data_IF_205522663023
#
_entry.id   IF_205522663023
#
_cell.length_a   1.000
_cell.length_b   1.000
_cell.length_c   1.000
_cell.angle_alpha   90.00
_cell.angle_beta   90.00
_cell.angle_gamma   90.00
#
_symmetry.space_group_name_H-M   'P 1'
#
loop_
_entity.id
_entity.type
_entity.pdbx_description
1 polymer ?
#
# COMPACT_ATOMS: atom_id res chain seq x y z
N UNK A 1 -1.79 24.85 -1.66
CA UNK A 1 -2.55 24.78 -0.59
C UNK A 1 -2.10 23.19 0.10
N UNK A 2 -1.96 22.51 -0.80
CA UNK A 2 -1.87 21.07 -0.17
C UNK A 2 -0.28 21.01 -0.17
N UNK A 3 0.37 21.65 -0.53
CA UNK A 3 2.07 21.67 0.24
C UNK A 3 2.16 21.96 1.47
N UNK A 4 1.09 22.41 2.42
CA UNK A 4 1.37 22.88 3.77
C UNK A 4 0.88 21.40 4.57
N UNK A 5 0.06 20.53 3.91
CA UNK A 5 -0.29 19.71 4.69
C UNK A 5 0.73 18.74 5.00
N UNK A 6 1.35 18.18 6.35
CA UNK A 6 2.46 17.58 6.56
C UNK A 6 2.50 16.42 5.47
N UNK A 7 3.64 16.54 4.50
CA UNK A 7 3.82 15.22 3.67
C UNK A 7 3.77 14.09 4.02
N UNK A 8 4.24 13.83 5.37
CA UNK A 8 4.16 12.44 6.09
C UNK A 8 2.99 12.16 6.74
N UNK A 9 2.32 12.85 6.71
CA UNK A 9 0.71 12.89 7.06
C UNK A 9 0.17 12.20 6.15
N UNK A 10 0.26 12.63 4.49
CA UNK A 10 -0.35 12.42 3.54
C UNK A 10 0.12 11.14 3.11
N UNK A 11 1.79 10.50 3.16
CA UNK A 11 1.97 9.49 2.74
C UNK A 11 1.41 7.95 4.09
N UNK A 12 1.65 8.26 5.33
CA UNK A 12 0.91 7.75 6.44
C UNK A 12 -0.93 7.74 5.93
N UNK A 13 -1.58 8.44 5.59
CA UNK A 13 -2.74 8.09 5.23
C UNK A 13 -2.96 7.29 3.93
N UNK A 14 -2.40 7.18 3.03
CA UNK A 14 -2.16 6.57 1.96
C UNK A 14 -2.07 5.29 2.21
N UNK A 15 -1.05 4.84 3.33
CA UNK A 15 -0.77 3.65 3.56
C UNK A 15 -1.58 3.10 4.10
N UNK A 16 -2.55 4.07 4.94
CA UNK A 16 -3.48 2.74 5.40
C UNK A 16 -4.48 2.97 4.93
N UNK A 17 -5.00 3.59 3.95
CA UNK A 17 -5.85 3.14 2.58
C UNK A 17 -5.73 1.99 2.43
N UNK A 18 -4.67 1.87 1.55
CA UNK A 18 -4.30 0.61 1.15
C UNK A 18 -4.14 -0.39 1.34
N UNK A 19 -3.26 -0.67 3.18
CA UNK A 19 -3.61 -1.36 3.95
C UNK A 19 -4.48 -2.25 4.19
N UNK A 20 -5.54 -1.24 4.41
CA UNK A 20 -6.97 -1.34 4.88
C UNK A 20 -7.58 -2.24 3.83
N UNK A 21 -7.93 -1.44 3.12
CA UNK A 21 -8.76 -2.35 1.69
C UNK A 21 -8.16 -3.89 1.83
N UNK A 22 -6.87 -4.07 1.29
CA UNK A 22 -6.55 -5.68 1.89
C UNK A 22 -6.72 -6.60 2.82
N UNK A 23 -6.76 -6.07 4.23
CA UNK A 23 -7.12 -6.39 5.47
C UNK A 23 -8.77 -6.90 5.20
N UNK A 24 -9.61 -5.51 4.42
CA UNK A 24 -10.84 -5.59 4.43
C UNK A 24 -11.43 -6.35 3.26
N UNK A 25 -11.03 -7.21 1.97
CA UNK A 25 -11.11 -7.96 1.18
C UNK A 25 -10.56 -9.02 1.24
N UNK A 26 -9.04 -9.38 2.03
CA UNK A 26 -9.12 -10.78 2.20
C UNK A 26 -8.72 -11.57 1.29
N UNK A 27 -8.25 -11.13 0.38
CA UNK A 27 -7.55 -11.94 -0.83
C UNK A 27 -7.71 -13.09 -0.61
N UNK A 28 -7.84 -14.30 -1.30
CA UNK A 28 -7.55 -15.67 -1.17
C UNK A 28 -5.79 -15.96 -1.59
N UNK A 29 -5.07 -15.07 -1.52
CA UNK A 29 -3.66 -15.24 -2.52
C UNK A 29 -2.81 -14.80 -1.09
N UNK A 30 -3.49 -14.26 0.11
CA UNK A 30 -2.67 -13.62 1.52
C UNK A 30 -3.47 -14.68 2.49
N UNK A 31 -5.10 -14.65 2.60
CA UNK A 31 -6.04 -14.87 3.24
C UNK A 31 -6.43 -16.89 3.02
N UNK A 32 -7.03 -17.18 4.03
CA UNK A 32 -7.59 -18.69 3.49
C UNK A 32 -8.95 -18.27 3.72
N UNK A 33 -9.91 -18.68 2.71
CA UNK A 33 -11.42 -18.42 2.95
C UNK A 33 -11.63 -19.56 3.46
N UNK A 34 -11.51 -20.41 4.02
CA UNK A 34 -12.24 -21.56 4.63
C UNK A 34 -11.80 -21.28 6.16
N UNK A 35 -11.07 -20.84 6.63
CA UNK A 35 -10.82 -20.33 7.95
C UNK A 35 -10.48 -19.10 8.52
N UNK A 36 -10.70 -17.99 7.76
CA UNK A 36 -10.72 -16.31 8.15
C UNK A 36 -8.88 -16.21 8.22
N UNK A 37 -7.99 -17.31 8.29
CA UNK A 37 -6.33 -17.52 9.05
C UNK A 37 -5.74 -16.93 7.68
N UNK A 38 -4.94 -16.14 8.40
CA UNK A 38 -3.72 -15.90 7.05
C UNK A 38 -3.04 -17.29 7.15
N UNK A 39 -2.55 -17.44 5.50
CA UNK A 39 -2.12 -18.47 5.08
C UNK A 39 -0.21 -18.30 5.35
N UNK A 40 -0.08 -19.80 5.96
CA UNK A 40 1.72 -19.46 6.78
C UNK A 40 2.65 -19.26 5.02
N UNK A 41 3.52 -18.61 5.30
CA UNK A 41 4.44 -18.37 4.19
C UNK A 41 5.23 -19.71 4.41
N UNK A 42 5.66 -20.16 2.94
CA UNK A 42 6.41 -21.08 2.74
C UNK A 42 6.61 -21.75 1.59
N UNK A 43 8.01 -22.14 0.59
CA UNK A 43 7.80 -22.58 -0.16
C UNK A 43 7.57 -24.21 -0.40
N UNK A 44 6.78 -24.78 -1.46
CA UNK A 44 6.87 -26.45 -1.51
C UNK A 44 5.70 -27.00 -0.63
N UNK A 45 5.05 -26.31 -0.23
CA UNK A 45 4.08 -27.12 0.94
C UNK A 45 2.54 -26.39 -0.09
N UNK A 46 1.22 -27.47 -0.08
CA UNK A 46 0.02 -27.56 -0.34
C UNK A 46 -0.49 -26.27 0.57
N UNK A 47 -1.04 -25.20 0.27
CA UNK A 47 -1.71 -24.43 0.40
C UNK A 47 -0.52 -23.39 1.10
N UNK A 48 0.76 -23.10 1.29
CA UNK A 48 1.07 -21.63 1.46
C UNK A 48 1.45 -20.65 0.64
N UNK A 49 1.57 -19.26 1.22
CA UNK A 49 1.47 -18.36 0.55
C UNK A 49 2.95 -18.11 0.39
N UNK A 50 3.45 -17.30 -0.88
CA UNK A 50 4.62 -16.58 -1.14
C UNK A 50 4.68 -14.98 -0.68
N UNK A 51 3.77 -14.85 -0.53
CA UNK A 51 3.42 -13.18 -0.18
C UNK A 51 3.04 -13.24 1.17
N UNK A 52 3.45 -13.29 2.22
CA UNK A 52 3.00 -12.93 3.53
C UNK A 52 2.64 -11.38 3.54
N UNK A 53 1.99 -10.99 4.49
CA UNK A 53 0.99 -10.19 4.76
C UNK A 53 2.12 -8.82 5.17
N UNK A 54 3.01 -9.14 5.70
CA UNK A 54 3.90 -8.13 6.60
C UNK A 54 5.39 -7.71 5.64
N UNK A 55 5.02 -8.71 4.45
CA UNK A 55 6.12 -8.36 3.39
C UNK A 55 5.27 -7.22 2.05
N UNK A 56 4.02 -7.76 1.99
CA UNK A 56 3.16 -6.61 1.50
C UNK A 56 2.61 -5.44 2.09
N UNK A 57 2.41 -5.10 3.78
CA UNK A 57 2.81 -3.92 4.03
C UNK A 57 4.18 -3.53 3.58
N UNK A 58 5.27 -3.77 4.15
CA UNK A 58 6.48 -3.00 2.80
C UNK A 58 6.37 -2.16 1.65
N UNK A 59 6.22 -3.29 1.17
CA UNK A 59 5.80 -3.33 -0.55
C UNK A 59 4.47 -1.60 -0.75
N UNK A 60 3.86 -1.57 0.30
CA UNK A 60 2.81 -0.78 0.38
C UNK A 60 3.19 0.63 1.19
N UNK A 61 3.96 0.54 2.04
CA UNK A 61 4.70 1.69 2.26
C UNK A 61 5.89 2.23 1.15
N UNK A 62 6.32 1.74 0.35
CA UNK A 62 6.84 2.22 -0.36
C UNK A 62 6.36 2.60 -1.47
N UNK A 63 5.36 1.99 -1.97
CA UNK A 63 4.46 2.23 -3.28
C UNK A 63 3.83 3.57 -2.37
N UNK A 64 3.12 4.40 -0.91
CA UNK A 64 2.38 5.25 -1.02
C UNK A 64 3.47 6.40 -0.79
N UNK A 65 4.91 6.19 -0.17
CA UNK A 65 5.51 7.09 -0.73
C UNK A 65 5.90 7.91 -2.29
N UNK A 66 6.29 6.55 -3.18
CA UNK A 66 6.11 7.06 -4.62
C UNK A 66 4.79 7.53 -4.93
N UNK A 67 3.74 7.42 -4.39
CA UNK A 67 2.12 8.22 -4.87
C UNK A 67 2.70 9.41 -4.21
N UNK A 68 2.74 10.10 -3.34
CA UNK A 68 2.96 11.07 -2.40
C UNK A 68 4.01 11.91 -3.67
N UNK A 69 5.15 11.48 -3.71
CA UNK A 69 5.84 12.27 -4.60
C UNK A 69 5.52 12.03 -5.66
N UNK A 70 5.27 11.76 -6.50
CA UNK A 70 4.75 11.76 -8.17
C UNK A 70 3.40 12.54 -7.70
N UNK A 71 2.55 12.52 -7.19
CA UNK A 71 1.84 13.54 -7.17
C UNK A 71 2.19 15.12 -6.73
N UNK A 72 3.00 15.50 -5.73
CA UNK A 72 3.59 16.57 -5.96
C UNK A 72 4.42 17.27 -6.90
N UNK A 73 4.83 15.70 -7.87
CA UNK A 73 5.82 16.43 -9.05
C UNK A 73 4.61 16.95 -9.91
N UNK A 74 3.67 16.31 -10.15
CA UNK A 74 3.16 16.48 -11.24
C UNK A 74 2.08 18.25 -10.69
N UNK A 75 1.66 18.78 -9.49
CA UNK A 75 1.55 19.70 -8.81
C UNK A 75 2.33 20.96 -9.19
N UNK A 76 3.66 20.53 -8.98
CA UNK A 76 4.70 21.59 -9.14
C UNK A 76 4.64 22.06 -10.59
N UNK A 77 4.79 21.10 -12.02
CA UNK A 77 4.85 20.40 -12.77
C UNK A 77 4.05 21.74 -13.77
N UNK A 78 2.60 21.21 -13.54
CA UNK A 78 1.71 21.75 -13.69
C UNK A 78 1.37 23.17 -13.33
N UNK A 79 1.35 23.80 -12.34
CA UNK A 79 1.65 25.20 -11.94
C UNK A 79 2.97 26.29 -12.62
N UNK A 80 3.58 25.49 -12.77
CA UNK A 80 4.94 26.36 -13.52
C UNK A 80 4.67 26.65 -15.50
N UNK A 81 3.79 25.46 -15.70
CA UNK A 81 3.23 25.18 -17.09
C UNK A 81 2.25 26.31 -17.34
N UNK A 82 1.45 26.67 -16.42
CA UNK A 82 -0.07 27.30 -15.98
C UNK A 82 0.24 28.96 -15.78
N UNK A 83 1.82 29.48 -15.67
CA UNK A 83 1.80 31.13 -15.08
C UNK A 83 2.76 31.30 -15.81
#
# INVERSE_FOLDING_TARGET
MLDKLNRLFLVILIYICLYGLIVLFQPEIIFNNKFKCLRQFGVGYKNTTILPLWLVSIIFAIISYFIVLYSLHICYNTIFINV
#
